data_IF_100756656536
#
_entry.id   IF_100756656536
#
_cell.length_a   1.000
_cell.length_b   1.000
_cell.length_c   1.000
_cell.angle_alpha   90.00
_cell.angle_beta   90.00
_cell.angle_gamma   90.00
#
_symmetry.space_group_name_H-M   'P 1'
#
loop_
_entity.id
_entity.type
_entity.pdbx_description
1 polymer ?
#
# COMPACT_ATOMS: atom_id res chain seq x y z
N UNK A 1 21.67 18.46 4.89
CA UNK A 1 20.65 16.80 5.38
C UNK A 1 19.92 16.98 4.20
N UNK A 2 19.78 15.70 3.42
CA UNK A 2 18.44 15.40 2.38
C UNK A 2 17.21 15.64 3.50
N UNK A 3 16.38 16.12 3.63
CA UNK A 3 15.10 15.84 3.92
C UNK A 3 14.76 14.15 3.96
N UNK A 4 14.24 13.49 5.11
CA UNK A 4 13.73 12.17 5.38
C UNK A 4 12.24 12.62 4.36
N UNK A 5 11.68 11.96 3.49
CA UNK A 5 10.66 11.71 2.82
C UNK A 5 9.62 11.32 4.48
N UNK A 6 9.09 12.47 4.77
CA UNK A 6 7.94 12.89 5.60
C UNK A 6 6.65 12.26 5.76
N UNK A 7 6.53 12.23 4.57
CA UNK A 7 4.96 11.74 3.72
C UNK A 7 4.68 10.78 4.01
N UNK A 8 3.73 10.71 4.50
CA UNK A 8 2.69 8.94 5.18
C UNK A 8 2.00 8.70 3.94
N UNK A 9 2.02 7.41 3.82
CA UNK A 9 1.04 6.97 2.87
C UNK A 9 0.09 6.40 3.67
N UNK A 10 -1.24 5.75 3.26
CA UNK A 10 -2.48 5.13 3.55
C UNK A 10 -1.62 3.84 4.12
N UNK A 11 -0.85 3.22 3.68
CA UNK A 11 -0.26 1.81 4.44
C UNK A 11 0.01 2.23 5.74
N UNK A 12 0.59 3.45 6.38
CA UNK A 12 0.79 3.11 7.66
C UNK A 12 0.18 3.72 8.44
N UNK A 13 -1.56 3.49 7.84
CA UNK A 13 -2.76 3.52 9.04
C UNK A 13 -3.40 2.08 9.08
N UNK A 14 -3.94 1.92 10.58
CA UNK A 14 -4.92 0.80 10.50
C UNK A 14 -6.02 0.99 10.13
N UNK A 15 -6.63 0.40 9.09
CA UNK A 15 -7.72 0.41 8.56
C UNK A 15 -9.37 -0.43 8.66
N UNK A 16 -10.12 0.64 8.39
CA UNK A 16 -11.28 0.00 8.75
C UNK A 16 -12.16 -0.19 7.63
N UNK A 17 -12.86 -1.55 6.97
CA UNK A 17 -13.09 -1.06 5.69
C UNK A 17 -14.82 -1.80 6.19
N UNK A 18 -16.09 -1.40 5.53
CA UNK A 18 -17.39 -1.39 5.19
C UNK A 18 -17.50 -3.08 5.46
N UNK A 19 -16.90 -3.09 4.43
CA UNK A 19 -16.67 -4.90 4.39
C UNK A 19 -16.25 -5.90 5.84
N UNK A 20 -16.00 -5.68 7.14
CA UNK A 20 -15.66 -5.91 8.20
C UNK A 20 -17.53 -6.32 8.64
N UNK A 21 -18.29 -5.13 8.52
CA UNK A 21 -19.45 -4.99 8.99
C UNK A 21 -20.71 -6.45 8.51
N UNK A 22 -20.18 -6.21 7.09
CA UNK A 22 -21.04 -6.95 6.34
C UNK A 22 -22.36 -7.91 6.65
N UNK A 23 -21.87 -8.78 6.97
CA UNK A 23 -22.99 -9.62 8.06
C UNK A 23 -23.94 -9.00 8.81
N UNK A 24 -23.64 -8.44 9.99
CA UNK A 24 -24.39 -7.40 10.47
C UNK A 24 -25.31 -6.39 10.21
N UNK A 25 -24.68 -5.91 8.90
CA UNK A 25 -25.49 -4.92 7.99
C UNK A 25 -26.60 -5.34 7.17
N UNK A 26 -26.49 -7.06 6.76
CA UNK A 26 -27.28 -7.77 6.30
C UNK A 26 -28.56 -8.01 7.37
N UNK A 27 -28.23 -8.63 8.35
CA UNK A 27 -28.97 -8.92 9.10
C UNK A 27 -29.80 -8.08 10.43
N UNK A 28 -29.65 -6.53 9.95
CA UNK A 28 -29.90 -5.48 11.12
C UNK A 28 -31.10 -4.51 10.03
N UNK A 29 -31.54 -4.49 8.99
CA UNK A 29 -32.53 -4.32 8.08
C UNK A 29 -32.33 -2.84 7.90
N UNK A 30 -31.10 -2.23 7.45
CA UNK A 30 -30.33 -1.07 7.19
C UNK A 30 -30.30 -0.10 8.50
N UNK A 31 -29.29 -0.61 9.00
CA UNK A 31 -28.45 0.41 10.49
C UNK A 31 -28.07 1.69 10.25
N UNK A 32 -28.36 2.37 10.64
CA UNK A 32 -27.73 3.99 10.38
C UNK A 32 -26.90 4.13 10.98
N UNK A 33 -26.14 3.11 11.74
CA UNK A 33 -24.44 3.79 12.59
C UNK A 33 -24.26 2.11 12.70
N UNK A 34 -23.02 2.55 12.96
CA UNK A 34 -22.21 1.55 13.41
C UNK A 34 -21.03 1.48 14.77
N UNK A 35 -21.38 0.81 15.94
CA UNK A 35 -20.67 0.86 16.99
C UNK A 35 -19.03 0.57 16.54
N UNK A 36 -17.60 1.11 17.30
CA UNK A 36 -16.57 0.78 16.94
C UNK A 36 -15.91 0.86 18.34
N UNK A 37 -15.14 -0.18 18.80
CA UNK A 37 -14.72 -0.17 20.01
C UNK A 37 -13.49 -0.29 19.42
N UNK A 38 -12.27 -0.10 19.97
CA UNK A 38 -10.72 -0.50 19.80
C UNK A 38 -9.27 0.95 21.05
N UNK A 39 -8.42 0.18 20.71
CA UNK A 39 -7.22 0.86 21.26
C UNK A 39 -6.57 1.68 20.84
N UNK A 40 -5.62 2.71 20.70
CA UNK A 40 -4.71 3.39 20.07
C UNK A 40 -3.63 4.19 21.08
N UNK A 41 -2.48 3.84 20.81
CA UNK A 41 -1.54 3.90 21.42
C UNK A 41 -1.58 4.12 23.32
N UNK A 42 -2.78 3.30 23.33
CA UNK A 42 -2.41 2.92 25.19
C UNK A 42 -4.08 3.62 25.82
N UNK A 43 -4.59 4.49 24.23
CA UNK A 43 -6.24 4.97 25.00
C UNK A 43 -6.88 4.25 24.36
N UNK A 44 -8.14 3.70 24.78
CA UNK A 44 -9.48 3.22 24.48
C UNK A 44 -10.58 4.08 23.87
N UNK A 45 -10.89 3.75 22.91
CA UNK A 45 -11.64 4.23 22.50
C UNK A 45 -12.89 4.00 22.11
N UNK A 46 -14.48 4.24 21.90
CA UNK A 46 -16.18 3.60 21.68
C UNK A 46 -16.49 4.79 21.33
N UNK A 47 -17.08 4.87 20.14
CA UNK A 47 -18.00 5.20 19.40
C UNK A 47 -18.83 4.76 18.41
N UNK A 48 -19.97 5.29 18.04
CA UNK A 48 -20.81 5.24 16.53
C UNK A 48 -20.30 6.00 15.69
N UNK A 49 -20.41 5.37 14.44
CA UNK A 49 -19.77 6.38 13.04
C UNK A 49 -20.73 6.11 12.28
N UNK A 50 -21.86 7.39 11.52
CA UNK A 50 -22.80 7.11 10.95
C UNK A 50 -22.34 6.25 9.42
N UNK A 51 -23.74 5.25 9.21
CA UNK A 51 -23.65 5.00 7.71
C UNK A 51 -24.63 5.65 6.68
N UNK A 52 -24.46 5.53 5.10
CA UNK A 52 -25.09 5.79 4.26
C UNK A 52 -25.12 4.74 3.61
N UNK A 53 -26.57 4.47 2.64
CA UNK A 53 -26.81 3.52 1.75
C UNK A 53 -27.12 4.27 0.22
N UNK A 54 -26.70 3.36 -0.71
CA UNK A 54 -27.49 3.75 -2.60
C UNK A 54 -27.70 2.90 -2.74
N UNK A 55 -29.13 2.91 -3.64
CA UNK A 55 -28.99 2.15 -4.66
C UNK A 55 -28.14 0.76 -5.53
N UNK A 56 -27.85 -0.54 -5.43
CA UNK A 56 -26.73 -0.91 -6.09
C UNK A 56 -27.50 -1.12 -7.89
N UNK A 57 -26.97 -1.06 -9.02
CA UNK A 57 -27.60 -1.35 -10.25
C UNK A 57 -28.26 -2.74 -9.97
N UNK A 58 -27.85 -3.90 -9.51
CA UNK A 58 -27.64 -5.41 -9.74
C UNK A 58 -29.11 -5.69 -8.45
N UNK A 59 -29.80 -5.01 -8.00
CA UNK A 59 -30.39 -4.99 -6.59
C UNK A 59 -29.75 -4.82 -5.42
N UNK A 60 -29.75 -4.97 -4.16
CA UNK A 60 -29.62 -4.37 -2.34
C UNK A 60 -29.39 -3.21 -2.42
N UNK A 61 -28.50 -2.86 -1.61
CA UNK A 61 -28.03 -1.70 -0.85
C UNK A 61 -26.61 -1.68 -0.70
N UNK A 62 -25.78 -0.34 -1.06
CA UNK A 62 -24.33 -0.30 -0.76
C UNK A 62 -24.08 0.35 0.35
N UNK A 63 -23.53 -0.27 1.07
CA UNK A 63 -23.34 0.90 2.63
C UNK A 63 -21.87 1.34 2.58
N UNK A 64 -22.04 2.87 2.87
CA UNK A 64 -20.66 3.54 2.96
C UNK A 64 -20.97 4.18 4.86
N UNK A 65 -19.65 4.22 5.14
CA UNK A 65 -19.28 5.03 6.42
C UNK A 65 -19.63 6.64 5.74
N UNK A 66 -20.23 7.59 6.72
CA UNK A 66 -19.80 8.93 6.92
C UNK A 66 -18.84 9.05 7.59
N UNK A 67 -17.77 9.75 7.16
CA UNK A 67 -16.53 10.10 7.66
C UNK A 67 -17.28 11.07 9.09
N UNK A 68 -16.51 10.60 10.23
CA UNK A 68 -16.75 11.63 11.53
C UNK A 68 -16.47 12.67 11.49
N UNK A 69 -15.24 13.56 10.80
CA UNK A 69 -14.59 14.69 10.53
C UNK A 69 -15.16 15.60 9.59
N UNK A 70 -15.19 14.89 8.36
CA UNK A 70 -15.92 15.29 6.77
C UNK A 70 -17.19 15.33 6.64
N UNK A 71 -17.63 14.61 7.04
CA UNK A 71 -19.29 13.44 6.80
C UNK A 71 -19.11 13.34 4.99
N UNK A 72 -18.12 13.14 4.45
CA UNK A 72 -17.97 12.75 3.07
C UNK A 72 -18.31 10.64 3.24
N UNK A 73 -19.20 10.59 2.28
CA UNK A 73 -19.36 9.57 1.83
C UNK A 73 -18.25 8.24 1.41
N UNK A 74 -17.47 7.10 2.35
CA UNK A 74 -16.21 6.83 2.05
C UNK A 74 -16.32 4.60 2.43
N UNK A 75 -16.04 3.89 2.08
CA UNK A 75 -15.69 2.90 2.46
C UNK A 75 -14.99 2.08 3.39
N UNK A 76 -14.06 3.18 3.85
CA UNK A 76 -12.73 2.81 4.28
C UNK A 76 -11.98 3.74 4.98
N UNK A 77 -12.19 3.64 6.51
CA UNK A 77 -11.47 5.14 7.22
C UNK A 77 -10.43 4.59 8.21
N UNK A 78 -9.49 5.51 8.09
CA UNK A 78 -8.18 5.02 8.82
C UNK A 78 -8.13 5.65 10.05
N UNK A 79 -7.36 4.76 11.04
CA UNK A 79 -7.00 5.51 12.51
C UNK A 79 -5.79 6.19 12.44
N UNK A 80 -5.62 7.54 12.69
CA UNK A 80 -5.00 8.36 13.32
C UNK A 80 -5.42 9.07 14.47
N UNK A 81 -5.36 8.27 15.43
CA UNK A 81 -6.51 8.64 16.60
C UNK A 81 -7.91 8.08 16.82
N UNK A 82 -8.41 9.00 15.58
CA UNK A 82 -9.68 8.66 15.64
C UNK A 82 -9.60 8.08 14.12
N UNK A 83 -10.69 7.03 13.93
CA UNK A 83 -10.91 6.78 12.49
C UNK A 83 -11.77 7.49 11.40
N UNK A 84 -11.29 7.99 10.48
CA UNK A 84 -11.32 9.33 9.36
C UNK A 84 -11.04 9.00 8.31
N UNK A 85 -11.54 9.25 7.40
CA UNK A 85 -10.95 9.29 5.66
C UNK A 85 -9.70 9.87 5.26
N UNK A 86 -9.22 9.33 4.17
CA UNK A 86 -7.94 9.79 3.40
C UNK A 86 -8.09 11.02 3.48
N UNK A 87 -8.97 12.12 3.16
CA UNK A 87 -9.51 13.39 2.77
C UNK A 87 -8.61 14.03 4.20
N UNK A 88 -8.69 13.71 5.14
CA UNK A 88 -8.68 14.31 6.72
C UNK A 88 -7.65 13.98 7.15
N UNK A 89 -6.56 12.82 6.55
CA UNK A 89 -5.19 12.69 7.20
C UNK A 89 -4.50 12.89 6.28
N UNK A 90 -4.71 13.75 5.16
CA UNK A 90 -4.03 14.03 3.68
C UNK A 90 -2.87 12.78 3.13
N UNK A 91 -3.28 11.93 3.66
CA UNK A 91 -1.99 10.79 3.27
C UNK A 91 -2.61 10.18 2.24
N UNK A 92 -0.91 10.11 1.39
CA UNK A 92 -1.26 9.64 -0.26
C UNK A 92 -1.40 8.41 -0.42
N UNK A 93 -2.01 8.00 -1.50
CA UNK A 93 -1.63 6.23 -2.26
C UNK A 93 0.28 6.03 -1.58
N UNK A 94 0.42 5.01 -1.23
CA UNK A 94 1.87 4.14 -1.86
C UNK A 94 2.62 4.34 -2.96
N UNK A 95 1.82 3.86 -3.94
CA UNK A 95 2.04 4.14 -5.19
C UNK A 95 2.69 5.40 -5.79
N UNK A 96 1.66 7.08 -5.25
CA UNK A 96 2.21 8.23 -5.59
C UNK A 96 3.30 8.40 -4.93
N UNK A 97 4.10 7.74 -3.58
CA UNK A 97 5.76 8.01 -2.85
C UNK A 97 6.47 7.06 -4.07
N UNK A 98 6.09 5.99 -4.52
CA UNK A 98 7.28 5.27 -4.98
C UNK A 98 7.62 6.15 -6.18
N UNK A 99 9.09 6.00 -5.72
CA UNK A 99 10.25 6.58 -6.78
C UNK A 99 10.28 5.81 -7.76
N UNK A 100 11.13 5.94 -9.06
CA UNK A 100 11.11 5.68 -10.40
C UNK A 100 12.21 4.12 -10.40
N UNK A 101 13.20 4.28 -8.81
CA UNK A 101 13.66 2.86 -8.52
C UNK A 101 13.06 1.72 -7.73
N UNK A 102 12.43 2.68 -7.03
CA UNK A 102 11.35 1.36 -5.98
C UNK A 102 10.69 0.35 -7.42
N UNK A 103 10.11 1.41 -8.51
CA UNK A 103 8.90 0.53 -9.43
C UNK A 103 10.67 -0.53 -10.28
N UNK A 104 11.47 -0.28 -10.08
CA UNK A 104 12.03 -0.89 -10.92
C UNK A 104 12.61 -2.54 -9.99
N UNK A 105 12.73 -2.32 -8.61
CA UNK A 105 12.72 -3.22 -7.75
C UNK A 105 11.14 -4.05 -7.67
N UNK A 106 10.41 -3.26 -7.90
CA UNK A 106 9.08 -4.13 -7.69
C UNK A 106 9.11 -5.14 -8.68
N UNK A 107 8.89 -4.87 -9.64
CA UNK A 107 9.25 -5.55 -11.02
C UNK A 107 10.23 -6.32 -10.97
N UNK A 108 10.98 -6.61 -10.41
CA UNK A 108 12.62 -7.16 -10.38
C UNK A 108 11.86 -8.73 -9.73
N UNK A 109 11.40 -8.28 -8.43
CA UNK A 109 10.80 -8.98 -7.55
C UNK A 109 9.80 -9.73 -8.11
N UNK A 110 8.80 -9.07 -8.84
CA UNK A 110 7.58 -9.51 -9.28
C UNK A 110 7.95 -11.21 -10.38
N UNK A 111 9.15 -10.57 -11.17
CA UNK A 111 10.15 -12.13 -12.14
C UNK A 111 10.87 -12.78 -10.99
N UNK A 112 11.45 -12.43 -10.01
CA UNK A 112 11.74 -13.59 -8.99
C UNK A 112 10.77 -14.47 -8.42
N UNK A 113 9.63 -13.60 -7.95
CA UNK A 113 8.59 -14.70 -7.01
C UNK A 113 8.00 -15.44 -8.44
N UNK A 114 7.64 -15.02 -9.78
CA UNK A 114 6.75 -16.13 -10.89
C UNK A 114 8.59 -17.17 -10.93
N UNK A 115 9.57 -17.12 -10.78
CA UNK A 115 10.70 -18.03 -11.11
C UNK A 115 10.82 -18.97 -9.62
N UNK A 116 10.08 -18.39 -8.70
CA UNK A 116 10.02 -19.08 -7.46
C UNK A 116 11.53 -18.69 -6.70
N UNK A 117 12.00 -18.02 -6.98
CA UNK A 117 13.21 -17.04 -6.34
C UNK A 117 13.25 -16.63 -5.13
N UNK A 118 14.16 -16.26 -4.29
CA UNK A 118 14.22 -15.88 -3.15
C UNK A 118 14.31 -14.53 -3.14
N UNK A 119 13.20 -13.29 -2.50
CA UNK A 119 13.43 -12.07 -3.32
C UNK A 119 14.31 -11.42 -2.99
N UNK A 120 14.73 -10.49 -3.48
CA UNK A 120 15.64 -9.12 -3.77
C UNK A 120 16.73 -9.86 -4.51
N UNK A 121 17.38 -8.74 -5.18
CA UNK A 121 18.56 -8.77 -6.02
C UNK A 121 19.94 -9.48 -5.50
N UNK A 122 19.96 -9.10 -4.36
CA UNK A 122 21.00 -9.51 -4.00
C UNK A 122 21.47 -11.03 -3.94
N UNK A 123 20.23 -11.81 -4.25
CA UNK A 123 20.26 -13.50 -4.10
C UNK A 123 21.23 -13.97 -5.24
N UNK A 124 21.50 -13.11 -6.41
CA UNK A 124 21.42 -13.56 -7.65
C UNK A 124 20.45 -14.07 -8.57
N UNK A 125 20.77 -14.71 -9.35
CA UNK A 125 19.49 -15.77 -10.53
C UNK A 125 19.44 -17.42 -9.50
N UNK A 126 18.87 -17.98 -9.52
CA UNK A 126 18.50 -19.67 -9.40
C UNK A 126 18.30 -19.86 -10.01
N UNK A 127 17.77 -21.27 -9.74
CA UNK A 127 17.66 -22.90 -10.88
C UNK A 127 16.03 -22.21 -11.81
N UNK A 128 15.86 -22.94 -12.80
CA UNK A 128 14.34 -22.61 -13.01
C UNK A 128 13.35 -23.70 -12.20
N UNK A 129 12.09 -23.20 -12.07
CA UNK A 129 11.44 -23.70 -11.27
C UNK A 129 10.60 -24.95 -12.58
N UNK A 130 10.56 -26.27 -11.87
CA UNK A 130 9.84 -27.31 -12.20
C UNK A 130 8.17 -26.74 -13.21
N UNK A 131 8.44 -27.45 -14.32
CA UNK A 131 7.21 -27.27 -15.16
C UNK A 131 6.88 -26.31 -16.58
N UNK A 132 8.24 -25.30 -15.99
CA UNK A 132 8.00 -23.47 -16.65
C UNK A 132 9.07 -24.30 -17.84
N UNK A 133 8.45 -23.54 -19.53
CA UNK A 133 9.27 -23.58 -20.54
C UNK A 133 10.61 -23.07 -20.41
N UNK A 134 11.48 -23.40 -21.13
CA UNK A 134 13.08 -23.17 -20.76
C UNK A 134 12.85 -21.36 -21.80
N UNK A 135 11.75 -21.18 -22.86
CA UNK A 135 12.05 -19.82 -23.43
C UNK A 135 11.93 -19.06 -22.58
N UNK A 136 9.81 -19.30 -21.93
CA UNK A 136 9.68 -18.25 -20.71
C UNK A 136 10.97 -18.08 -19.59
N UNK A 137 11.25 -19.01 -19.48
CA UNK A 137 12.69 -18.70 -18.41
C UNK A 137 13.48 -18.00 -18.48
N UNK A 138 14.61 -17.99 -20.11
CA UNK A 138 15.38 -17.56 -20.19
C UNK A 138 14.20 -16.07 -20.89
N UNK A 139 13.62 -15.76 -20.97
CA UNK A 139 12.85 -14.35 -21.33
C UNK A 139 12.37 -13.80 -20.41
N UNK A 140 12.19 -14.26 -19.27
CA UNK A 140 11.89 -13.73 -17.40
C UNK A 140 12.96 -13.53 -16.66
N UNK A 141 14.49 -14.46 -16.87
CA UNK A 141 15.81 -14.03 -16.52
C UNK A 141 16.63 -12.87 -17.27
N UNK A 142 15.93 -12.77 -18.44
CA UNK A 142 16.75 -11.56 -19.89
C UNK A 142 16.34 -10.27 -19.58
N UNK A 143 14.79 -10.30 -19.09
CA UNK A 143 13.87 -8.85 -18.09
C UNK A 143 14.49 -8.47 -17.02
N UNK A 144 14.52 -9.98 -16.25
CA UNK A 144 15.22 -9.38 -14.75
C UNK A 144 16.77 -8.99 -14.47
N UNK A 145 17.33 -9.38 -15.64
CA UNK A 145 19.02 -9.18 -15.64
C UNK A 145 19.43 -7.57 -16.27
N UNK A 146 18.05 -7.04 -17.11
CA UNK A 146 18.33 -5.79 -17.68
C UNK A 146 17.69 -4.54 -16.32
N UNK A 147 16.84 -5.15 -15.83
CA UNK A 147 15.89 -4.52 -14.71
C UNK A 147 17.48 -4.04 -13.39
N UNK A 148 17.72 -5.35 -13.01
CA UNK A 148 19.23 -5.47 -12.12
C UNK A 148 20.34 -4.63 -12.74
N UNK A 149 20.81 -4.47 -13.77
CA UNK A 149 21.67 -3.17 -14.37
C UNK A 149 21.35 -1.91 -13.82
N UNK A 150 19.54 -1.60 -14.69
CA UNK A 150 19.37 -0.24 -14.53
C UNK A 150 19.17 -0.07 -12.94
N UNK A 151 18.79 -0.75 -12.17
CA UNK A 151 18.87 -0.78 -10.52
C UNK A 151 20.70 -0.10 -10.09
N UNK A 152 21.15 -1.05 -10.33
CA UNK A 152 22.64 -1.09 -10.11
C UNK A 152 23.57 0.50 -10.38
N UNK A 153 23.14 0.18 -11.70
CA UNK A 153 23.28 2.09 -12.26
C UNK A 153 22.86 3.21 -12.08
N UNK A 154 21.76 3.28 -11.55
CA UNK A 154 20.95 4.10 -10.40
C UNK A 154 21.36 4.53 -9.12
N UNK A 155 21.46 3.31 -8.58
CA UNK A 155 22.34 2.92 -6.98
C UNK A 155 23.53 3.77 -7.20
N UNK A 156 24.25 3.41 -7.59
CA UNK A 156 25.67 3.74 -8.10
C UNK A 156 26.00 5.43 -8.52
N UNK A 157 25.10 5.81 -9.52
CA UNK A 157 24.92 6.89 -9.20
C UNK A 157 24.23 8.33 -8.17
N UNK A 158 23.33 7.66 -7.48
CA UNK A 158 23.18 8.04 -6.20
C UNK A 158 24.11 7.66 -5.09
N UNK A 159 24.89 7.40 -4.99
CA UNK A 159 26.21 6.83 -4.11
C UNK A 159 27.09 7.96 -4.13
N UNK A 160 27.54 7.73 -5.53
CA UNK A 160 28.55 9.14 -6.00
C UNK A 160 28.46 10.91 -6.19
N UNK A 161 26.71 11.31 -6.03
CA UNK A 161 26.42 11.85 -5.38
C UNK A 161 25.89 12.65 -4.09
N UNK A 162 25.96 11.42 -3.24
CA UNK A 162 26.44 11.86 -1.87
C UNK A 162 27.56 11.61 -1.63
N UNK A 163 28.76 10.81 -1.95
CA UNK A 163 30.09 11.73 -1.71
C UNK A 163 30.73 12.53 -2.31
N UNK A 164 30.11 13.29 -3.52
CA UNK A 164 30.59 14.62 -3.50
C UNK A 164 29.86 15.80 -2.95
N UNK A 165 29.07 15.64 -2.37
CA UNK A 165 28.19 16.34 -1.69
C UNK A 165 28.72 16.17 0.05
N UNK A 166 29.37 15.18 0.46
CA UNK A 166 29.91 15.00 1.41
C UNK A 166 31.26 15.35 1.55
N UNK A 167 32.12 15.46 0.15
CA UNK A 167 33.29 16.31 0.07
C UNK A 167 33.28 17.67 0.38
N UNK A 168 31.95 18.73 0.06
CA UNK A 168 31.89 20.03 0.43
C UNK A 168 31.53 20.42 1.50
N UNK A 169 31.33 19.67 2.65
CA UNK A 169 30.75 20.02 3.86
C UNK A 169 32.30 20.01 5.04
N UNK A 170 33.48 20.33 4.41
CA UNK A 170 34.38 20.06 5.28
C UNK A 170 35.67 21.34 4.41
#
# INVERSE_FOLDING_TARGET
MAALATTHSLSNYPRLSISRYRDQLRKSGKPSSIDVAYSYRGKQYSYSIQLTTTAANYGGSRYFFNCPSCSKRVSVLYCAGLYVCRHCIGACYGSQLQQPIDRLFSRADTIRQRLGWQSGIAYGNQGRPKGMHFTTYYRLVTEHDRLVQKICGATMAAINKNKSRASYDR
#
